data_IF_138533199532
#
_entry.id   IF_138533199532
#
_cell.length_a   1.000
_cell.length_b   1.000
_cell.length_c   1.000
_cell.angle_alpha   90.00
_cell.angle_beta   90.00
_cell.angle_gamma   90.00
#
_symmetry.space_group_name_H-M   'P 1'
#
loop_
_entity.id
_entity.type
_entity.pdbx_description
1 polymer ?
#
# COMPACT_ATOMS: atom_id res chain seq x y z
N UNK A 1 -1.23 -4.53 10.40
CA UNK A 1 -0.98 -3.11 9.61
C UNK A 1 0.14 -2.57 9.69
N UNK A 2 0.41 -1.98 11.08
CA UNK A 2 2.37 -1.27 11.48
C UNK A 2 3.33 -2.12 10.96
N UNK A 3 3.35 -3.52 11.77
CA UNK A 3 4.45 -4.19 11.17
C UNK A 3 5.10 -4.28 9.49
N UNK A 4 3.96 -4.50 8.44
CA UNK A 4 3.93 -4.57 7.61
C UNK A 4 4.37 -3.40 6.80
N UNK A 5 3.89 -1.61 6.95
CA UNK A 5 3.98 -0.54 6.90
C UNK A 5 5.64 0.00 7.08
N UNK A 6 6.38 -0.82 8.17
CA UNK A 6 7.82 -0.18 8.43
C UNK A 6 8.45 -0.94 7.90
N UNK A 7 8.15 -2.47 7.08
CA UNK A 7 8.67 -3.23 6.64
C UNK A 7 9.03 -2.92 5.37
N UNK A 8 7.67 -2.23 4.59
CA UNK A 8 8.07 -1.60 3.27
C UNK A 8 8.49 -0.47 3.11
N UNK A 9 8.87 0.52 4.42
CA UNK A 9 9.28 1.71 4.57
C UNK A 9 10.89 1.39 4.59
N UNK A 10 11.48 0.04 5.35
CA UNK A 10 13.07 -0.48 5.41
C UNK A 10 13.03 -0.61 4.37
N UNK A 11 12.50 -1.80 3.68
CA UNK A 11 13.61 -2.58 2.93
C UNK A 11 12.38 -1.99 1.07
N UNK A 12 11.72 -1.05 1.27
CA UNK A 12 11.48 -0.30 -0.16
C UNK A 12 10.39 -1.70 -0.96
N UNK A 13 9.81 -2.19 -0.05
CA UNK A 13 9.03 -3.19 -0.77
C UNK A 13 7.64 -2.89 -0.81
N UNK A 14 7.34 -3.14 -2.50
CA UNK A 14 5.92 -2.27 -2.49
C UNK A 14 4.56 -3.25 -1.67
N UNK A 15 3.78 -3.02 -1.62
CA UNK A 15 2.31 -2.92 -0.79
C UNK A 15 1.29 -3.09 -2.06
N UNK A 16 0.36 -4.07 -2.02
CA UNK A 16 -1.06 -3.57 -2.26
C UNK A 16 -2.01 -3.40 -1.19
N UNK A 17 -2.61 -2.02 -1.31
CA UNK A 17 -4.06 -1.88 -0.19
C UNK A 17 -4.61 -1.69 -1.03
N UNK A 18 -6.14 -2.17 -0.43
CA UNK A 18 -7.41 -1.59 -0.66
C UNK A 18 -7.33 -0.47 0.28
N UNK A 19 -8.18 0.52 -0.45
CA UNK A 19 -8.08 1.96 -0.31
C UNK A 19 -9.55 2.60 -0.47
N UNK A 20 -10.31 3.12 0.52
CA UNK A 20 -11.90 3.79 0.14
C UNK A 20 -11.35 5.23 0.40
N UNK A 21 -11.74 5.69 -0.43
CA UNK A 21 -11.81 7.28 -0.97
C UNK A 21 -13.19 8.12 0.09
N UNK A 22 -13.23 9.15 0.06
CA UNK A 22 -14.09 10.22 1.19
C UNK A 22 -15.71 9.79 0.08
N UNK A 23 -15.90 9.37 -0.83
CA UNK A 23 -17.27 9.45 -1.72
C UNK A 23 -17.12 7.99 -1.65
N UNK A 24 -16.13 6.87 -0.78
CA UNK A 24 -17.16 5.56 -0.90
C UNK A 24 -16.27 4.56 -1.53
N UNK A 25 -15.63 5.06 -2.80
CA UNK A 25 -15.21 4.21 -3.79
C UNK A 25 -14.07 3.99 -3.32
N UNK A 26 -14.15 2.17 -3.38
CA UNK A 26 -13.27 1.51 -2.96
C UNK A 26 -12.22 1.32 -4.26
N UNK A 27 -10.32 1.23 -3.82
CA UNK A 27 -9.94 1.22 -4.96
C UNK A 27 -8.28 0.58 -4.49
N UNK A 28 -7.57 -0.50 -5.53
CA UNK A 28 -6.66 -1.14 -5.30
C UNK A 28 -5.47 -0.31 -5.89
N UNK A 29 -4.35 0.52 -4.98
CA UNK A 29 -3.34 0.67 -4.94
C UNK A 29 -2.09 0.13 -4.77
N UNK A 30 -1.03 -0.08 -5.52
CA UNK A 30 0.24 -0.28 -5.36
C UNK A 30 1.22 0.82 -4.52
N UNK A 31 1.77 0.49 -3.94
CA UNK A 31 2.35 1.61 -3.28
C UNK A 31 3.94 1.40 -2.46
N UNK A 32 4.37 2.32 -2.67
CA UNK A 32 6.02 1.93 -1.41
C UNK A 32 6.19 3.04 -0.43
N UNK A 33 6.21 2.51 0.48
CA UNK A 33 6.27 3.89 1.67
C UNK A 33 7.16 4.23 2.02
N UNK A 34 6.86 5.48 1.98
CA UNK A 34 8.41 6.76 2.30
C UNK A 34 8.58 7.02 3.63
N UNK A 35 7.48 7.62 4.38
CA UNK A 35 6.86 7.64 5.76
C UNK A 35 6.05 7.42 6.30
N UNK A 36 5.85 6.88 7.49
CA UNK A 36 4.66 6.74 8.64
C UNK A 36 4.50 8.00 9.60
N UNK A 37 3.21 8.50 9.81
CA UNK A 37 2.63 9.02 10.86
C UNK A 37 1.80 8.02 11.20
N UNK A 38 1.09 8.79 12.91
CA UNK A 38 -0.01 8.15 13.43
C UNK A 38 -1.04 7.81 12.88
N UNK A 39 -0.93 8.76 12.05
CA UNK A 39 -2.72 8.71 11.41
C UNK A 39 -2.73 8.70 9.06
N UNK A 40 -1.36 8.48 9.07
CA UNK A 40 -1.27 8.87 7.51
C UNK A 40 0.03 7.54 7.26
N UNK A 41 0.20 7.01 6.28
CA UNK A 41 1.19 6.92 5.36
C UNK A 41 1.62 7.77 4.06
N UNK A 42 2.69 7.97 4.28
CA UNK A 42 3.40 8.89 3.07
C UNK A 42 3.71 8.09 1.99
N UNK A 43 3.46 7.64 0.79
CA UNK A 43 4.05 7.12 0.30
C UNK A 43 4.11 6.99 -1.44
N UNK A 44 4.84 6.31 -2.49
CA UNK A 44 4.45 6.71 -3.49
C UNK A 44 3.77 5.73 -4.35
N UNK A 45 2.90 6.29 -4.85
CA UNK A 45 1.97 5.35 -5.53
C UNK A 45 1.88 5.21 -6.88
N UNK A 46 2.26 4.24 -7.90
CA UNK A 46 2.54 3.40 -8.69
C UNK A 46 1.55 3.87 -9.77
N UNK A 47 0.14 3.81 -9.65
CA UNK A 47 -1.30 4.11 -10.23
C UNK A 47 -0.80 5.58 -10.89
N UNK A 48 -0.90 6.30 -9.91
CA UNK A 48 -0.35 8.33 -9.92
C UNK A 48 1.00 8.60 -10.23
N UNK A 49 1.70 7.69 -10.20
CA UNK A 49 3.29 7.66 -10.75
C UNK A 49 3.63 8.98 -9.56
N UNK A 50 3.34 9.13 -8.44
CA UNK A 50 3.66 10.35 -7.53
C UNK A 50 3.65 10.09 -6.04
N UNK A 51 4.06 11.05 -5.10
CA UNK A 51 3.82 10.30 -3.61
C UNK A 51 2.30 11.47 -3.70
N UNK A 52 1.75 10.46 -2.43
CA UNK A 52 0.33 10.29 -1.77
C UNK A 52 0.52 10.03 -0.30
N UNK A 53 -0.48 10.95 0.21
CA UNK A 53 -0.55 10.90 1.69
C UNK A 53 -1.96 9.84 1.57
N UNK A 54 -1.57 8.48 2.41
CA UNK A 54 -2.98 7.91 2.50
C UNK A 54 -3.71 7.37 4.34
N UNK A 55 -4.63 7.60 4.20
CA UNK A 55 -5.12 8.00 5.53
C UNK A 55 -4.85 6.52 6.41
N UNK A 56 -4.56 5.77 7.48
CA UNK A 56 -4.84 4.68 8.02
C UNK A 56 -5.81 4.23 7.84
N UNK A 57 -6.96 5.30 8.60
CA UNK A 57 -8.16 4.96 8.65
C UNK A 57 -9.21 4.62 7.47
N UNK A 58 -8.46 4.60 6.18
CA UNK A 58 -9.50 4.50 4.84
C UNK A 58 -8.34 3.27 4.01
N UNK A 59 -7.83 2.97 4.69
CA UNK A 59 -6.76 1.32 4.45
C UNK A 59 -7.65 0.22 4.68
N UNK A 60 -8.38 -0.24 4.36
CA UNK A 60 -9.60 -1.61 4.55
C UNK A 60 -8.30 -2.90 4.68
N UNK A 61 -7.50 -3.04 3.98
CA UNK A 61 -6.42 -4.02 3.58
C UNK A 61 -5.34 -3.50 3.15
N UNK A 62 -4.54 -4.53 3.27
CA UNK A 62 -2.55 -4.16 2.77
C UNK A 62 -1.86 -5.80 2.71
N UNK A 63 -1.39 -5.84 1.81
CA UNK A 63 -0.25 -7.03 1.57
C UNK A 63 0.49 -7.00 0.64
N UNK A 64 1.68 -8.09 1.01
CA UNK A 64 2.76 -7.77 0.09
C UNK A 64 2.32 -7.76 -1.01
N UNK A 65 3.08 -7.01 -2.60
CA UNK A 65 2.98 -6.71 -3.74
C UNK A 65 3.41 -8.40 -4.11
N UNK A 66 4.23 -8.89 -3.90
CA UNK A 66 4.95 -10.37 -4.16
C UNK A 66 4.32 -11.31 -3.93
N UNK A 67 2.93 -11.57 -3.30
CA UNK A 67 1.85 -12.49 -2.78
C UNK A 67 1.08 -12.66 -4.24
N UNK A 68 1.31 -11.50 -4.87
CA UNK A 68 0.58 -11.87 -6.74
C UNK A 68 1.20 -12.73 -7.48
N UNK A 69 2.67 -12.69 -7.26
CA UNK A 69 3.34 -13.32 -8.14
C UNK A 69 3.56 -15.25 -7.78
N UNK A 70 3.17 -15.67 -6.41
CA UNK A 70 3.14 -16.77 -5.90
C UNK A 70 1.77 -17.77 -6.90
N UNK A 71 0.67 -16.82 -7.30
CA UNK A 71 0.44 -17.63 -7.79
C UNK A 71 0.44 -17.59 -9.86
N UNK A 72 1.18 -17.09 -10.07
CA UNK A 72 1.71 -16.85 -11.69
C UNK A 72 2.58 -18.09 -12.07
N UNK A 73 3.58 -18.41 -11.01
CA UNK A 73 4.23 -20.12 -11.85
C UNK A 73 3.01 -21.04 -12.65
N UNK A 74 2.98 -21.22 -13.94
CA UNK A 74 2.69 -22.55 -14.23
C UNK A 74 3.67 -23.97 -13.93
N UNK A 75 3.46 -25.07 -13.57
CA UNK A 75 4.43 -26.19 -13.24
C UNK A 75 5.14 -26.28 -14.80
#
# INVERSE_FOLDING_TARGET
>A
MNALLLRSQRENLPLVIMYQAQDGTITRRNIVVKSLSSSAVYAYCFYRKQNRRFLLSNILAAYPASILRRNSQPA
#
